data_IF_534582705537
#
_entry.id   IF_534582705537
#
_cell.length_a   1.000
_cell.length_b   1.000
_cell.length_c   1.000
_cell.angle_alpha   90.00
_cell.angle_beta   90.00
_cell.angle_gamma   90.00
#
_symmetry.space_group_name_H-M   'P 1'
#
loop_
_entity.id
_entity.type
_entity.pdbx_description
1 polymer ?
#
# COMPACT_ATOMS: atom_id res chain seq x y z
N UNK A 1 -48.64 53.38 -10.18
CA UNK A 1 -48.38 53.46 -11.74
C UNK A 1 -49.35 54.19 -12.89
N UNK A 2 -50.62 52.64 -12.22
CA UNK A 2 -51.67 53.05 -14.00
C UNK A 2 -52.47 54.27 -13.95
N UNK A 3 -52.62 55.29 -12.62
CA UNK A 3 -53.22 56.57 -13.21
C UNK A 3 -52.37 57.64 -13.32
N UNK A 4 -51.14 57.55 -13.47
CA UNK A 4 -49.90 58.22 -13.96
C UNK A 4 -49.69 57.88 -15.72
N UNK A 5 -49.35 57.16 -15.68
CA UNK A 5 -49.68 56.28 -17.36
C UNK A 5 -50.98 56.95 -17.86
N UNK A 6 -52.46 56.58 -17.16
CA UNK A 6 -53.80 57.17 -17.99
C UNK A 6 -53.92 58.70 -18.13
N UNK A 7 -53.13 59.57 -17.58
CA UNK A 7 -52.76 60.86 -17.59
C UNK A 7 -51.98 61.30 -19.05
N UNK A 8 -50.63 60.73 -19.39
CA UNK A 8 -49.46 60.41 -19.94
C UNK A 8 -50.36 60.24 -21.15
N UNK A 9 -51.61 59.28 -21.43
CA UNK A 9 -52.08 58.89 -22.79
C UNK A 9 -52.86 60.17 -23.10
N UNK A 10 -53.29 60.69 -21.90
CA UNK A 10 -54.38 61.47 -22.57
C UNK A 10 -54.03 62.36 -23.03
N UNK A 11 -53.06 62.95 -22.48
CA UNK A 11 -52.09 64.35 -22.77
C UNK A 11 -51.47 63.54 -24.20
N UNK A 12 -51.04 62.73 -24.51
CA UNK A 12 -50.57 62.51 -26.16
C UNK A 12 -51.43 62.42 -26.76
N UNK A 13 -52.68 61.64 -26.57
CA UNK A 13 -53.97 62.22 -27.59
C UNK A 13 -54.54 63.15 -27.89
N UNK A 14 -54.09 63.99 -26.65
CA UNK A 14 -54.50 65.64 -27.22
C UNK A 14 -54.13 66.06 -27.92
N UNK A 15 -52.78 65.59 -27.39
CA UNK A 15 -50.96 66.18 -28.50
C UNK A 15 -51.56 66.23 -30.03
N UNK A 16 -51.75 64.56 -30.39
CA UNK A 16 -52.10 63.96 -31.69
C UNK A 16 -53.53 64.73 -31.88
N UNK A 17 -54.56 65.09 -31.54
CA UNK A 17 -55.74 65.52 -31.78
C UNK A 17 -55.37 67.32 -32.41
N UNK A 18 -54.60 67.63 -31.40
CA UNK A 18 -54.46 69.80 -31.94
C UNK A 18 -53.68 69.47 -32.75
N UNK A 19 -52.17 68.36 -32.95
CA UNK A 19 -51.65 68.22 -34.38
C UNK A 19 -52.50 67.91 -35.78
N UNK A 20 -53.69 67.37 -35.19
CA UNK A 20 -54.13 66.93 -36.62
C UNK A 20 -55.26 67.99 -37.09
N UNK A 21 -55.43 68.88 -36.33
CA UNK A 21 -56.20 70.16 -36.35
C UNK A 21 -55.25 71.06 -37.14
N UNK A 22 -54.61 71.18 -36.69
CA UNK A 22 -53.51 72.56 -36.93
C UNK A 22 -52.61 71.72 -38.45
N UNK A 23 -52.41 70.49 -38.88
CA UNK A 23 -51.84 70.09 -39.79
C UNK A 23 -53.00 69.43 -41.06
N UNK A 24 -52.98 71.08 -41.66
CA UNK A 24 -53.91 69.78 -43.57
C UNK A 24 -53.02 69.79 -43.94
N UNK A 25 -51.84 69.35 -44.51
CA UNK A 25 -50.89 69.12 -45.19
C UNK A 25 -50.93 67.61 -45.90
N UNK A 26 -51.38 67.47 -47.20
CA UNK A 26 -51.28 66.02 -47.81
C UNK A 26 -49.59 66.02 -48.29
N UNK A 27 -50.08 64.23 -48.41
CA UNK A 27 -48.49 64.17 -48.58
C UNK A 27 -48.92 63.16 -49.90
N UNK A 28 -48.20 63.76 -51.19
CA UNK A 28 -48.38 62.39 -52.41
C UNK A 28 -47.61 61.46 -52.23
N UNK A 29 -47.93 60.35 -52.18
CA UNK A 29 -46.82 59.10 -52.33
C UNK A 29 -47.66 58.47 -53.94
N UNK A 30 -46.58 58.43 -54.60
CA UNK A 30 -46.61 57.93 -55.85
C UNK A 30 -46.06 56.71 -55.71
N UNK A 31 -47.10 55.46 -55.81
CA UNK A 31 -46.93 54.36 -55.77
C UNK A 31 -46.27 53.37 -56.94
N UNK A 32 -47.03 53.51 -58.40
CA UNK A 32 -46.87 53.36 -58.91
C UNK A 32 -46.72 54.45 -60.33
N UNK A 33 -46.41 53.89 -61.49
CA UNK A 33 -47.10 54.73 -62.75
C UNK A 33 -48.93 55.52 -62.55
N UNK A 34 -49.33 54.83 -62.48
CA UNK A 34 -50.77 54.52 -62.26
C UNK A 34 -51.50 55.00 -61.02
N UNK A 35 -51.18 54.81 -59.51
CA UNK A 35 -51.00 54.93 -58.22
C UNK A 35 -50.61 55.73 -57.68
N UNK A 36 -51.29 56.98 -57.45
CA UNK A 36 -51.05 57.99 -56.33
C UNK A 36 -51.79 58.15 -55.33
N UNK A 37 -51.65 57.86 -54.42
CA UNK A 37 -52.11 58.27 -52.83
C UNK A 37 -51.56 59.35 -52.00
N UNK A 38 -52.66 60.08 -51.65
CA UNK A 38 -52.76 61.33 -51.24
C UNK A 38 -53.20 60.80 -49.47
N UNK A 39 -52.26 61.32 -48.63
CA UNK A 39 -52.23 60.96 -47.18
C UNK A 39 -52.24 62.23 -46.43
N UNK A 40 -52.91 62.65 -45.56
CA UNK A 40 -52.57 63.49 -44.47
C UNK A 40 -51.28 63.47 -43.76
N UNK A 41 -50.55 64.57 -43.84
CA UNK A 41 -48.82 64.55 -43.24
C UNK A 41 -49.22 63.25 -41.74
N UNK A 42 -50.77 63.72 -40.96
CA UNK A 42 -50.48 63.45 -39.43
C UNK A 42 -50.55 61.96 -39.60
N UNK A 43 -51.24 60.78 -40.56
CA UNK A 43 -51.46 59.73 -40.70
C UNK A 43 -49.98 59.15 -41.31
N UNK A 44 -48.83 59.50 -41.58
CA UNK A 44 -47.67 59.14 -41.93
C UNK A 44 -46.97 59.26 -40.23
N UNK A 45 -47.20 60.38 -39.37
CA UNK A 45 -46.77 60.29 -37.85
C UNK A 45 -46.98 59.56 -37.49
N UNK A 46 -48.77 59.19 -37.39
CA UNK A 46 -49.16 58.02 -36.61
C UNK A 46 -48.92 56.55 -37.15
N UNK A 47 -48.29 56.22 -38.19
CA UNK A 47 -48.04 55.37 -38.98
C UNK A 47 -46.45 54.66 -38.26
N UNK A 48 -45.59 55.84 -38.40
CA UNK A 48 -44.26 55.88 -37.43
C UNK A 48 -44.06 55.45 -36.86
N UNK A 49 -45.07 56.12 -35.53
CA UNK A 49 -45.07 55.69 -34.33
C UNK A 49 -45.59 54.43 -33.71
N UNK A 50 -46.67 54.01 -34.90
CA UNK A 50 -46.93 52.59 -34.91
C UNK A 50 -46.10 51.23 -34.87
N UNK A 51 -45.45 51.46 -36.08
CA UNK A 51 -44.25 51.34 -36.75
C UNK A 51 -43.20 50.77 -35.45
N UNK A 52 -42.86 51.85 -34.53
CA UNK A 52 -41.55 52.19 -33.84
C UNK A 52 -42.49 51.60 -32.44
N UNK A 53 -43.75 51.52 -32.02
CA UNK A 53 -44.52 50.51 -31.09
C UNK A 53 -44.32 48.92 -31.34
N UNK A 54 -45.15 48.71 -32.68
CA UNK A 54 -44.57 47.12 -32.95
C UNK A 54 -43.19 47.15 -32.70
N UNK A 55 -42.13 47.54 -33.38
CA UNK A 55 -40.92 47.42 -33.02
C UNK A 55 -40.25 46.75 -32.03
N UNK A 56 -40.19 47.88 -30.74
CA UNK A 56 -40.46 47.48 -29.79
C UNK A 56 -40.48 46.74 -28.72
N UNK A 57 -42.44 46.57 -29.15
CA UNK A 57 -43.13 44.94 -29.22
C UNK A 57 -42.33 43.63 -29.25
N UNK A 58 -41.95 43.49 -30.78
CA UNK A 58 -40.87 42.84 -31.44
C UNK A 58 -39.71 42.06 -30.72
N UNK A 59 -38.81 43.21 -30.74
CA UNK A 59 -37.90 43.12 -29.94
C UNK A 59 -37.52 42.78 -28.53
N UNK A 60 -38.69 43.36 -27.91
CA UNK A 60 -39.53 42.54 -26.09
C UNK A 60 -39.90 41.73 -26.43
N UNK A 61 -40.73 41.33 -27.41
CA UNK A 61 -41.22 39.39 -26.93
C UNK A 61 -39.89 38.43 -27.49
N UNK A 62 -39.13 38.92 -28.48
CA UNK A 62 -37.91 37.82 -28.85
C UNK A 62 -37.12 37.84 -27.87
N UNK A 63 -36.88 38.91 -26.70
CA UNK A 63 -35.84 39.07 -25.49
C UNK A 63 -36.53 38.26 -24.99
N UNK A 64 -37.58 38.17 -24.48
CA UNK A 64 -38.49 37.46 -23.37
C UNK A 64 -38.73 35.90 -23.79
N UNK A 65 -38.64 35.54 -25.13
CA UNK A 65 -38.88 34.60 -25.59
C UNK A 65 -37.44 33.66 -25.37
N UNK A 66 -36.57 34.09 -25.49
CA UNK A 66 -35.25 34.19 -25.47
C UNK A 66 -34.80 33.60 -23.63
N UNK A 67 -35.25 34.88 -22.80
CA UNK A 67 -34.76 34.11 -21.58
C UNK A 67 -35.56 33.22 -21.10
N UNK A 68 -37.05 33.17 -21.45
CA UNK A 68 -37.69 32.00 -21.27
C UNK A 68 -36.95 30.50 -21.58
N UNK A 69 -36.83 30.52 -22.98
CA UNK A 69 -35.94 29.25 -23.20
C UNK A 69 -34.53 29.08 -22.50
N UNK A 70 -33.79 29.53 -22.42
CA UNK A 70 -32.30 29.61 -21.08
C UNK A 70 -32.80 29.16 -19.86
N UNK A 71 -34.00 30.21 -19.50
CA UNK A 71 -34.18 29.64 -17.96
C UNK A 71 -35.27 28.44 -17.89
N UNK A 72 -35.76 27.42 -19.45
CA UNK A 72 -36.28 26.52 -18.84
C UNK A 72 -35.38 25.14 -19.11
N UNK A 73 -34.45 25.64 -20.04
CA UNK A 73 -33.11 24.88 -20.46
C UNK A 73 -32.15 24.54 -19.05
N UNK A 74 -32.15 25.65 -18.23
CA UNK A 74 -31.54 26.01 -17.14
C UNK A 74 -32.04 25.10 -16.15
N UNK A 75 -33.43 24.86 -16.07
CA UNK A 75 -34.07 24.67 -14.95
C UNK A 75 -34.42 22.56 -15.39
N UNK A 76 -34.25 22.73 -17.15
CA UNK A 76 -34.13 20.67 -17.45
C UNK A 76 -33.12 20.71 -16.86
N UNK A 77 -31.91 20.97 -17.15
CA UNK A 77 -30.20 20.96 -16.79
C UNK A 77 -30.37 20.68 -15.33
N UNK A 78 -31.27 21.26 -14.44
CA UNK A 78 -30.52 21.41 -12.76
C UNK A 78 -31.55 20.09 -12.24
N UNK A 79 -32.61 20.23 -13.38
CA UNK A 79 -33.32 18.98 -13.05
C UNK A 79 -32.92 17.10 -13.12
N UNK A 80 -32.23 16.90 -14.45
CA UNK A 80 -31.17 16.11 -14.41
C UNK A 80 -30.28 15.95 -13.78
N UNK A 81 -29.42 16.66 -12.96
CA UNK A 81 -28.22 16.38 -11.99
C UNK A 81 -28.65 16.13 -11.00
N UNK A 82 -29.83 16.78 -10.28
CA UNK A 82 -30.62 16.65 -9.51
C UNK A 82 -31.04 15.01 -9.37
N UNK A 83 -31.34 14.46 -10.65
CA UNK A 83 -31.75 13.27 -10.42
C UNK A 83 -30.50 12.47 -10.96
N UNK A 84 -29.75 12.56 -11.19
CA UNK A 84 -28.36 12.07 -11.21
C UNK A 84 -27.72 11.53 -10.09
N UNK A 85 -27.48 12.74 -9.31
CA UNK A 85 -27.50 13.08 -7.71
C UNK A 85 -28.29 12.37 -6.97
N UNK A 86 -29.71 12.06 -6.94
CA UNK A 86 -30.28 11.15 -5.99
C UNK A 86 -29.97 9.92 -6.11
N UNK A 87 -30.32 9.58 -8.20
CA UNK A 87 -29.90 7.72 -8.50
C UNK A 87 -28.24 7.52 -7.69
N UNK A 88 -27.31 8.83 -7.75
CA UNK A 88 -25.99 7.98 -7.44
C UNK A 88 -25.70 7.75 -5.87
N UNK A 89 -26.68 8.71 -5.16
CA UNK A 89 -26.53 8.69 -3.51
C UNK A 89 -27.29 6.90 -3.54
N UNK A 90 -28.33 7.06 -3.63
CA UNK A 90 -29.25 5.67 -3.70
C UNK A 90 -28.62 4.87 -4.17
N UNK A 91 -28.04 4.49 -4.84
CA UNK A 91 -26.51 3.42 -6.00
C UNK A 91 -25.86 3.26 -4.62
N UNK A 92 -25.01 4.44 -4.17
CA UNK A 92 -23.84 3.80 -3.08
C UNK A 92 -24.66 3.29 -1.88
N UNK A 93 -25.53 3.65 -1.67
CA UNK A 93 -26.29 3.06 -0.46
C UNK A 93 -26.53 1.49 -0.72
N UNK A 94 -27.21 1.09 -1.69
CA UNK A 94 -27.30 -0.33 -2.56
C UNK A 94 -26.15 -0.67 -2.42
N UNK A 95 -24.88 -0.25 -3.39
CA UNK A 95 -23.83 -0.87 -2.97
C UNK A 95 -22.84 -1.27 -1.60
N UNK A 96 -23.43 -0.42 -0.96
CA UNK A 96 -22.17 -0.56 0.48
C UNK A 96 -23.47 -1.42 1.11
N UNK A 97 -24.31 -1.65 1.49
CA UNK A 97 -25.20 -2.72 1.65
C UNK A 97 -24.80 -4.03 0.61
N UNK A 98 -24.13 -4.23 -0.10
CA UNK A 98 -24.25 -5.48 -1.11
C UNK A 98 -25.21 -5.70 -1.81
N UNK A 99 -26.43 -4.88 -1.95
CA UNK A 99 -27.00 -4.94 -2.82
C UNK A 99 -26.94 -4.57 -4.38
N UNK A 100 -26.10 -5.18 -5.18
CA UNK A 100 -25.26 -4.83 -6.33
C UNK A 100 -26.32 -5.04 -7.20
N UNK A 101 -27.68 -5.93 -7.66
CA UNK A 101 -28.28 -5.71 -8.61
C UNK A 101 -28.74 -4.59 -8.57
N UNK A 102 -29.45 -4.31 -7.60
CA UNK A 102 -30.02 -2.66 -7.31
C UNK A 102 -29.21 -1.29 -7.58
N UNK A 103 -28.09 -1.55 -7.09
CA UNK A 103 -26.71 -0.96 -7.68
C UNK A 103 -26.84 -0.60 -8.56
N UNK A 104 -26.11 -1.86 -9.58
CA UNK A 104 -26.28 -2.19 -10.62
C UNK A 104 -27.59 -1.36 -11.70
N UNK A 105 -28.65 -1.45 -11.29
CA UNK A 105 -29.81 -1.01 -11.91
C UNK A 105 -29.44 0.88 -11.81
N UNK A 106 -29.32 1.40 -10.83
CA UNK A 106 -29.33 2.65 -10.48
C UNK A 106 -28.19 3.38 -11.04
N UNK A 107 -27.09 2.86 -11.09
CA UNK A 107 -25.98 3.47 -12.20
C UNK A 107 -26.47 3.16 -13.29
N UNK A 108 -27.12 2.25 -13.92
CA UNK A 108 -27.25 2.42 -15.39
C UNK A 108 -28.02 3.05 -15.55
N UNK A 109 -28.93 3.40 -14.99
CA UNK A 109 -30.01 4.65 -15.13
C UNK A 109 -29.05 6.10 -15.63
N UNK A 110 -27.88 6.04 -14.54
CA UNK A 110 -27.19 7.35 -14.72
C UNK A 110 -26.63 7.39 -15.96
N UNK A 111 -25.94 6.35 -16.41
CA UNK A 111 -25.67 6.18 -17.42
C UNK A 111 -25.99 6.02 -18.95
N UNK A 112 -27.03 6.28 -19.07
CA UNK A 112 -28.13 5.87 -20.09
C UNK A 112 -28.54 7.44 -20.04
N UNK A 113 -28.48 8.49 -18.77
CA UNK A 113 -27.97 9.82 -19.13
C UNK A 113 -27.21 10.56 -19.75
N UNK A 114 -26.05 9.78 -19.17
CA UNK A 114 -24.64 10.82 -19.53
C UNK A 114 -23.59 9.10 -19.45
N UNK A 115 -23.48 8.69 -20.62
CA UNK A 115 -22.68 7.51 -20.98
C UNK A 115 -21.12 7.66 -20.50
N UNK A 116 -20.81 8.63 -20.48
CA UNK A 116 -19.65 8.95 -19.68
C UNK A 116 -19.16 9.42 -18.48
N UNK A 117 -20.41 9.40 -17.34
CA UNK A 117 -20.43 9.75 -16.18
C UNK A 117 -19.23 8.71 -15.37
N UNK A 118 -18.35 9.31 -15.27
CA UNK A 118 -16.65 8.83 -14.74
C UNK A 118 -17.40 8.20 -12.99
N UNK A 119 -18.38 8.76 -12.67
CA UNK A 119 -18.35 8.03 -11.04
C UNK A 119 -19.45 6.77 -11.40
N UNK A 120 -20.61 6.91 -12.22
CA UNK A 120 -21.03 5.57 -12.47
C UNK A 120 -20.49 4.12 -13.20
N UNK A 121 -19.47 5.33 -13.91
CA UNK A 121 -18.58 3.56 -14.49
C UNK A 121 -17.95 3.20 -13.31
N UNK A 122 -16.96 3.80 -12.60
CA UNK A 122 -16.14 3.24 -11.51
C UNK A 122 -17.07 2.47 -10.80
N UNK A 123 -18.19 3.14 -10.15
CA UNK A 123 -18.92 2.30 -9.74
C UNK A 123 -19.43 1.06 -10.21
N UNK A 124 -19.80 0.75 -11.12
CA UNK A 124 -19.96 -0.48 -12.19
C UNK A 124 -19.03 -1.63 -12.07
N UNK A 125 -17.69 -0.82 -12.24
CA UNK A 125 -16.63 -1.67 -12.08
C UNK A 125 -16.24 -2.59 -11.11
N UNK A 126 -16.56 -1.59 -9.74
CA UNK A 126 -16.20 -1.58 -8.20
C UNK A 126 -17.01 -3.00 -8.15
N UNK A 127 -19.00 -2.89 -8.74
CA UNK A 127 -19.42 -3.98 -8.71
C UNK A 127 -19.18 -5.12 -9.24
N UNK A 128 -18.62 -5.24 -10.26
CA UNK A 128 -18.34 -6.48 -11.32
C UNK A 128 -16.81 -6.90 -10.40
N UNK A 129 -16.33 -6.40 -10.29
CA UNK A 129 -14.59 -6.90 -9.56
C UNK A 129 -15.04 -7.58 -8.48
N UNK A 130 -16.22 -6.62 -7.33
CA UNK A 130 -16.60 -7.79 -6.10
C UNK A 130 -17.59 -9.07 -6.34
N UNK A 131 -18.18 -9.16 -7.56
CA UNK A 131 -18.61 -10.34 -8.06
C UNK A 131 -17.50 -11.18 -8.44
N UNK A 132 -16.33 -10.82 -8.94
CA UNK A 132 -15.24 -11.63 -9.15
C UNK A 132 -15.08 -11.75 -11.15
N UNK A 133 -16.19 -10.51 -11.62
CA UNK A 133 -16.29 -10.50 -12.77
C UNK A 133 -15.09 -9.68 -13.35
N UNK A 134 -13.53 -9.60 -13.55
CA UNK A 134 -12.54 -9.26 -13.48
C UNK A 134 -12.45 -8.33 -14.99
N UNK A 135 -13.07 -9.16 -16.11
CA UNK A 135 -13.41 -8.59 -17.29
C UNK A 135 -13.90 -7.22 -17.64
N UNK A 136 -15.02 -7.81 -17.00
CA UNK A 136 -16.28 -6.39 -16.87
C UNK A 136 -15.79 -5.53 -16.46
N UNK A 137 -15.05 -5.63 -14.98
CA UNK A 137 -14.73 -4.55 -13.98
C UNK A 137 -13.66 -3.98 -14.60
N UNK A 138 -12.38 -4.62 -15.28
CA UNK A 138 -11.44 -3.82 -16.21
C UNK A 138 -11.97 -3.06 -17.36
N UNK A 139 -13.39 -3.46 -18.06
CA UNK A 139 -13.86 -2.50 -19.22
C UNK A 139 -14.49 -1.49 -18.55
N UNK A 140 -15.38 -1.44 -17.66
CA UNK A 140 -15.82 -0.42 -16.95
C UNK A 140 -14.51 0.61 -16.52
N UNK A 141 -13.43 0.30 -15.68
CA UNK A 141 -12.83 1.34 -15.66
C UNK A 141 -12.02 1.51 -16.10
N UNK A 142 -11.66 1.27 -17.39
CA UNK A 142 -10.60 1.12 -19.02
C UNK A 142 -11.42 2.76 -19.55
N UNK A 143 -13.35 2.70 -19.44
CA UNK A 143 -13.93 3.59 -19.86
C UNK A 143 -14.07 4.71 -19.18
N UNK A 144 -14.03 4.29 -17.82
CA UNK A 144 -13.66 5.35 -16.89
C UNK A 144 -12.27 6.72 -17.06
N UNK A 145 -11.09 5.69 -17.31
CA UNK A 145 -10.06 6.35 -17.72
C UNK A 145 -10.31 6.75 -18.67
N UNK A 146 -10.75 6.21 -20.15
CA UNK A 146 -10.31 7.09 -21.44
C UNK A 146 -11.29 8.53 -21.48
N UNK A 147 -12.19 8.46 -20.69
CA UNK A 147 -13.32 10.06 -20.08
C UNK A 147 -12.56 10.48 -19.66
N UNK A 148 -11.62 10.35 -18.23
CA UNK A 148 -11.08 11.18 -17.70
C UNK A 148 -9.29 10.36 -17.47
N UNK A 149 -8.01 10.93 -17.82
CA UNK A 149 -7.40 9.94 -18.18
C UNK A 149 -5.99 10.24 -16.89
N UNK A 150 -6.78 11.75 -15.86
CA UNK A 150 -6.16 12.03 -14.97
C UNK A 150 -6.64 11.57 -13.79
N UNK A 151 -8.15 10.72 -13.51
CA UNK A 151 -8.49 9.89 -12.28
C UNK A 151 -7.84 9.18 -11.64
N UNK A 152 -7.34 9.63 -10.77
CA UNK A 152 -7.10 8.30 -9.61
C UNK A 152 -7.49 7.29 -9.38
N UNK A 153 -8.62 7.36 -8.98
CA UNK A 153 -9.31 6.56 -8.59
C UNK A 153 -9.61 5.45 -10.05
N UNK A 154 -9.50 5.99 -11.02
CA UNK A 154 -10.10 5.34 -12.44
C UNK A 154 -8.56 4.07 -12.04
N UNK A 155 -7.51 4.90 -12.04
CA UNK A 155 -5.78 4.25 -11.74
C UNK A 155 -5.80 2.96 -10.98
N UNK A 156 -6.11 3.85 -9.52
CA UNK A 156 -5.99 2.59 -8.95
C UNK A 156 -6.95 1.50 -8.92
N UNK A 157 -8.18 1.56 -9.23
CA UNK A 157 -9.37 0.88 -10.02
C UNK A 157 -8.46 -0.50 -10.38
N UNK A 158 -7.94 0.25 -11.98
CA UNK A 158 -7.33 -0.62 -13.08
C UNK A 158 -6.03 -1.24 -12.29
N UNK A 159 -4.90 -0.29 -11.19
CA UNK A 159 -3.65 -1.13 -10.64
C UNK A 159 -4.44 -2.35 -10.11
N UNK A 160 -5.68 -2.08 -9.10
CA UNK A 160 -6.09 -3.59 -8.44
C UNK A 160 -6.40 -4.60 -9.20
N UNK A 161 -7.07 -4.53 -10.70
CA UNK A 161 -7.09 -5.32 -11.45
C UNK A 161 -5.79 -6.26 -12.18
N UNK A 162 -5.51 -5.18 -12.44
CA UNK A 162 -4.00 -5.73 -12.96
C UNK A 162 -3.20 -6.43 -11.85
N UNK A 163 -3.01 -6.62 -10.60
CA UNK A 163 -2.50 -6.90 -9.39
C UNK A 163 -3.13 -8.15 -9.74
N UNK A 164 -4.37 -8.38 -9.60
CA UNK A 164 -5.08 -9.38 -9.45
C UNK A 164 -4.93 -10.11 -10.57
N UNK A 165 -4.68 -9.91 -11.73
CA UNK A 165 -4.49 -10.55 -13.17
C UNK A 165 -2.67 -11.00 -12.72
N UNK A 166 -1.82 -10.71 -12.02
CA UNK A 166 -0.67 -10.87 -11.64
C UNK A 166 0.10 -9.89 -12.88
N UNK A 167 -0.34 -8.92 -13.60
CA UNK A 167 0.11 -8.08 -14.46
C UNK A 167 0.76 -6.66 -13.73
N UNK A 168 1.83 -7.13 -13.50
CA UNK A 168 2.97 -5.99 -12.54
C UNK A 168 3.17 -4.86 -12.95
N UNK A 169 3.67 -5.31 -14.12
CA UNK A 169 4.47 -3.88 -15.46
C UNK A 169 3.09 -2.85 -15.47
N UNK A 170 2.06 -3.50 -15.95
CA UNK A 170 0.46 -2.73 -16.14
C UNK A 170 0.38 -2.06 -14.72
N UNK A 171 0.18 -3.13 -13.37
CA UNK A 171 0.37 -2.27 -12.64
C UNK A 171 0.76 -1.13 -11.97
N UNK A 172 2.17 -1.41 -12.26
CA UNK A 172 3.33 -0.23 -12.12
C UNK A 172 3.28 0.91 -12.62
N UNK A 173 2.92 0.53 -14.07
CA UNK A 173 2.12 1.89 -15.21
C UNK A 173 0.90 2.52 -14.61
N UNK A 174 -0.03 1.73 -13.75
CA UNK A 174 -1.35 2.45 -13.15
C UNK A 174 -0.67 3.51 -11.95
N UNK A 175 0.27 3.11 -11.26
CA UNK A 175 1.19 3.59 -10.14
C UNK A 175 1.81 4.46 -10.90
N UNK A 176 2.23 4.61 -11.15
CA UNK A 176 3.55 6.13 -12.17
C UNK A 176 2.42 6.78 -12.47
N UNK A 177 1.20 6.64 -13.49
CA UNK A 177 0.78 7.78 -13.68
C UNK A 177 -0.30 8.13 -12.36
N UNK A 178 -0.07 7.58 -11.55
CA UNK A 178 -1.04 7.95 -10.18
C UNK A 178 0.31 9.34 -9.69
N UNK A 179 1.21 8.79 -9.56
CA UNK A 179 2.59 9.45 -8.79
C UNK A 179 3.01 10.96 -10.11
N UNK A 180 2.56 10.99 -11.23
CA UNK A 180 3.01 11.83 -11.68
C UNK A 180 1.82 13.45 -11.81
N UNK A 181 0.62 12.94 -11.19
CA UNK A 181 -0.48 13.00 -10.83
C UNK A 181 -0.39 13.92 -9.52
N UNK A 182 -0.11 12.84 -8.28
CA UNK A 182 0.33 13.30 -7.03
C UNK A 182 1.65 12.84 -6.56
N UNK A 183 2.70 13.17 -6.59
CA UNK A 183 4.04 13.04 -6.86
C UNK A 183 4.23 12.13 -5.00
N UNK A 184 3.62 12.35 -4.39
CA UNK A 184 3.70 11.99 -3.05
C UNK A 184 2.54 10.97 -2.14
N UNK A 185 1.57 10.36 -3.33
CA UNK A 185 0.25 9.70 -2.87
C UNK A 185 0.79 8.54 -1.92
N UNK A 186 0.42 8.43 -0.79
CA UNK A 186 0.76 7.19 -0.30
C UNK A 186 0.27 6.27 -0.55
N UNK A 187 -0.57 5.48 -1.46
CA UNK A 187 -1.55 4.55 -1.14
C UNK A 187 -0.99 4.47 -2.71
N UNK A 188 -0.06 5.32 -3.54
CA UNK A 188 0.57 4.56 -4.98
C UNK A 188 1.95 4.64 -4.30
N UNK A 189 2.65 5.15 -3.62
CA UNK A 189 3.58 4.64 -2.96
C UNK A 189 3.99 3.03 -2.18
N UNK A 190 3.21 3.15 -1.36
CA UNK A 190 2.85 1.59 -0.71
C UNK A 190 2.29 0.18 -1.76
N UNK A 191 1.50 0.89 -2.73
CA UNK A 191 1.12 0.18 -4.24
C UNK A 191 2.58 -0.41 -4.80
N UNK A 192 3.22 0.47 -4.79
CA UNK A 192 4.34 -0.15 -6.08
C UNK A 192 5.22 -0.61 -4.79
N UNK A 193 5.43 -0.24 -3.58
CA UNK A 193 6.63 -1.16 -2.47
C UNK A 193 6.02 -2.98 -2.70
N UNK A 194 4.19 -2.94 -2.50
CA UNK A 194 4.09 -4.09 -2.52
C UNK A 194 3.97 -4.74 -3.60
N UNK A 195 4.20 -4.35 -5.36
CA UNK A 195 4.11 -5.28 -6.18
C UNK A 195 5.84 -5.42 -6.14
N UNK A 196 6.72 -4.69 -5.73
CA UNK A 196 8.19 -4.63 -6.06
C UNK A 196 8.56 -5.78 -5.06
N UNK A 197 7.89 -6.16 -3.75
CA UNK A 197 8.00 -6.64 -2.45
C UNK A 197 7.65 -8.53 -2.66
N UNK A 198 6.44 -8.46 -3.98
CA UNK A 198 5.86 -9.74 -4.27
C UNK A 198 6.69 -10.35 -5.52
N UNK A 199 7.56 -9.38 -5.89
CA UNK A 199 8.46 -9.78 -7.37
C UNK A 199 9.93 -10.28 -7.02
N UNK A 200 10.25 -10.08 -5.71
CA UNK A 200 11.62 -9.57 -4.88
C UNK A 200 12.38 -9.03 -6.01
N UNK A 201 12.09 -7.79 -6.40
CA UNK A 201 12.63 -6.41 -6.80
C UNK A 201 13.11 -5.64 -5.97
N UNK A 202 14.26 -6.06 -4.93
CA UNK A 202 14.87 -5.66 -3.89
C UNK A 202 15.31 -3.46 -4.33
N UNK A 203 16.23 -3.62 -5.38
CA UNK A 203 16.59 -2.57 -5.70
C UNK A 203 15.25 -1.62 -5.74
N UNK A 204 14.34 -1.63 -6.66
CA UNK A 204 13.09 -0.41 -7.01
C UNK A 204 12.71 -0.28 -5.58
N UNK A 205 12.30 -1.86 -4.79
CA UNK A 205 11.63 -1.59 -3.42
C UNK A 205 12.77 -0.58 -3.04
N UNK A 206 13.77 -0.52 -2.89
CA UNK A 206 14.48 0.29 -1.80
C UNK A 206 14.74 1.77 -2.72
N UNK A 207 14.28 2.28 -3.92
CA UNK A 207 14.16 3.52 -3.63
C UNK A 207 12.67 3.83 -3.44
N UNK A 208 11.57 3.22 -3.73
CA UNK A 208 10.09 3.11 -3.11
C UNK A 208 10.22 3.63 -1.96
N UNK A 209 11.19 2.75 -1.00
CA UNK A 209 10.78 2.72 0.40
C UNK A 209 11.75 4.28 0.80
N UNK A 210 12.59 4.91 -0.11
CA UNK A 210 13.15 6.00 0.46
C UNK A 210 12.46 7.04 0.30
N UNK A 211 11.36 6.96 -0.91
CA UNK A 211 10.41 8.75 -1.28
C UNK A 211 9.26 8.07 -0.18
N UNK A 212 8.77 7.02 0.49
CA UNK A 212 7.65 6.88 1.14
C UNK A 212 7.86 7.57 2.60
N UNK A 213 9.88 7.40 3.30
CA UNK A 213 10.43 7.88 4.14
C UNK A 213 10.71 9.68 4.14
N UNK A 214 10.46 10.04 2.78
CA UNK A 214 10.55 11.43 2.52
C UNK A 214 9.14 11.94 2.79
N UNK A 215 8.08 11.34 2.38
CA UNK A 215 6.89 11.94 2.14
C UNK A 215 6.75 12.79 4.40
N UNK A 216 5.11 13.20 3.95
CA UNK A 216 4.76 13.64 5.46
C UNK A 216 4.16 12.73 6.09
N UNK A 217 4.89 11.89 6.82
CA UNK A 217 4.54 10.93 7.56
C UNK A 217 4.71 11.10 9.26
N UNK A 218 3.59 10.64 10.21
CA UNK A 218 3.86 10.46 11.04
C UNK A 218 5.15 10.08 12.00
N UNK A 219 5.56 10.62 12.66
CA UNK A 219 7.01 9.98 13.80
C UNK A 219 6.82 8.17 13.82
N UNK A 220 5.69 7.94 13.95
CA UNK A 220 5.72 6.66 14.75
C UNK A 220 5.82 5.85 13.55
N UNK A 221 4.70 6.49 12.14
CA UNK A 221 5.16 5.62 10.79
C UNK A 221 6.15 5.88 10.51
N UNK A 222 7.10 6.43 11.06
CA UNK A 222 8.32 6.85 10.07
C UNK A 222 9.40 5.91 10.65
N UNK A 223 9.00 5.60 12.34
CA UNK A 223 9.97 4.49 12.79
C UNK A 223 9.76 3.06 11.99
N UNK A 224 8.48 3.13 12.34
CA UNK A 224 8.00 1.25 11.70
C UNK A 224 8.21 1.34 10.17
N UNK A 225 8.51 2.44 9.34
CA UNK A 225 9.58 2.20 7.87
C UNK A 225 10.76 2.07 7.89
N UNK A 226 11.81 3.24 9.41
CA UNK A 226 12.76 2.29 9.21
C UNK A 226 13.21 1.49 9.62
N UNK A 227 12.62 0.43 10.02
CA UNK A 227 12.35 -0.43 10.86
C UNK A 227 12.45 -1.61 9.83
N UNK A 228 11.80 -1.54 9.00
CA UNK A 228 11.12 -2.14 7.49
C UNK A 228 12.47 -1.65 6.24
N UNK A 229 13.04 -0.64 6.43
CA UNK A 229 14.25 -0.20 5.50
C UNK A 229 15.28 -1.06 5.97
N UNK A 230 15.22 -1.31 6.85
CA UNK A 230 16.64 -2.28 7.39
C UNK A 230 16.51 -3.95 6.58
N UNK A 231 14.99 -4.13 6.96
CA UNK A 231 14.60 -5.77 6.27
C UNK A 231 15.01 -5.59 4.64
N UNK A 232 14.92 -4.21 4.22
CA UNK A 232 14.75 -3.97 2.24
C UNK A 232 16.05 -4.24 2.31
N UNK A 233 17.44 -3.22 2.92
CA UNK A 233 18.60 -3.50 2.49
C UNK A 233 18.97 -4.55 2.77
N UNK A 234 18.63 -5.29 4.16
CA UNK A 234 19.32 -7.03 4.45
C UNK A 234 18.83 -7.84 2.89
N UNK A 235 17.89 -7.58 2.13
CA UNK A 235 17.04 -8.75 1.26
C UNK A 235 18.27 -8.07 0.16
N UNK A 236 18.49 -6.69 -0.11
CA UNK A 236 18.95 -6.46 -1.45
C UNK A 236 20.33 -7.02 -1.41
N UNK A 237 21.31 -7.22 -0.08
CA UNK A 237 22.48 -7.68 0.20
C UNK A 237 22.29 -9.33 0.04
N UNK A 238 21.57 -9.90 0.60
CA UNK A 238 20.90 -11.44 -0.08
C UNK A 238 20.69 -11.58 -1.57
N UNK A 239 20.01 -10.75 -2.38
CA UNK A 239 19.86 -10.75 -3.60
C UNK A 239 21.16 -10.88 -3.95
N UNK A 240 21.94 -9.93 -4.08
CA UNK A 240 23.24 -9.28 -4.38
C UNK A 240 24.31 -11.23 -4.33
N UNK A 241 23.90 -11.15 -3.09
CA UNK A 241 25.14 -12.49 -2.80
C UNK A 241 24.17 -13.43 -3.56
N UNK A 242 23.25 -14.27 -3.21
CA UNK A 242 22.55 -15.44 -4.32
C UNK A 242 22.78 -14.95 -5.54
N UNK A 243 22.62 -13.65 -6.32
CA UNK A 243 24.04 -13.53 -7.51
C UNK A 243 25.36 -13.59 -7.54
N UNK A 244 25.87 -13.77 -7.11
CA UNK A 244 27.74 -13.82 -6.51
C UNK A 244 28.05 -12.28 -6.69
N UNK A 245 27.46 -10.95 -6.54
CA UNK A 245 28.12 -9.38 -6.82
C UNK A 245 28.46 -9.34 -5.03
N UNK A 246 29.34 -10.46 -4.71
CA UNK A 246 29.56 -10.13 -2.95
C UNK A 246 30.51 -9.26 -2.74
N UNK A 247 30.54 -8.01 -3.87
CA UNK A 247 31.40 -6.84 -3.17
C UNK A 247 29.42 -5.78 -3.29
N UNK A 248 28.99 -6.11 -3.61
CA UNK A 248 27.82 -4.99 -3.13
C UNK A 248 27.11 -5.49 -2.01
N UNK A 249 27.20 -7.21 -1.89
CA UNK A 249 26.57 -7.40 -0.61
C UNK A 249 27.36 -6.91 0.26
N UNK A 250 28.64 -7.17 0.49
CA UNK A 250 29.86 -6.68 1.70
C UNK A 250 28.81 -5.05 2.01
N UNK A 251 29.13 -4.48 0.93
CA UNK A 251 28.65 -2.76 1.22
C UNK A 251 27.00 -2.41 1.56
N UNK A 252 26.02 -3.24 1.50
CA UNK A 252 25.11 -3.34 1.64
C UNK A 252 24.81 -3.33 3.06
N UNK A 253 25.21 -4.83 3.41
CA UNK A 253 25.21 -5.45 5.10
C UNK A 253 25.71 -4.69 5.60
N UNK A 254 27.34 -4.44 5.36
CA UNK A 254 27.66 -3.51 6.21
C UNK A 254 27.31 -2.55 6.94
N UNK A 255 26.86 -1.79 5.61
CA UNK A 255 25.89 -0.83 6.13
C UNK A 255 24.55 -0.98 7.06
N UNK A 256 23.89 -2.40 6.90
CA UNK A 256 22.86 -2.67 7.87
C UNK A 256 23.48 -2.70 9.02
N UNK A 257 24.34 -3.60 9.35
CA UNK A 257 25.42 -4.09 10.83
C UNK A 257 25.40 -2.75 11.40
N UNK A 258 25.92 -1.95 10.79
CA UNK A 258 26.27 -0.30 11.14
C UNK A 258 24.85 0.67 11.88
N UNK A 259 24.16 0.05 10.75
CA UNK A 259 22.91 1.49 11.61
C UNK A 259 21.61 0.46 12.60
N UNK A 260 21.96 -0.62 12.28
CA UNK A 260 21.41 -1.60 13.65
C UNK A 260 22.18 -2.59 13.81
N UNK A 261 22.83 -2.44 14.78
CA UNK A 261 23.68 -3.52 15.73
C UNK A 261 22.85 -4.91 16.51
N UNK A 262 21.60 -4.75 16.17
CA UNK A 262 21.00 -6.18 16.94
C UNK A 262 20.45 -6.87 15.54
N UNK A 263 20.33 -6.10 14.19
CA UNK A 263 20.21 -7.15 13.25
C UNK A 263 20.82 -8.48 12.70
N UNK A 264 20.90 -9.46 13.64
CA UNK A 264 21.84 -10.79 13.53
C UNK A 264 21.67 -11.06 11.96
N UNK A 265 20.44 -11.08 11.31
CA UNK A 265 20.59 -12.19 10.22
C UNK A 265 21.60 -11.02 9.21
N UNK A 266 21.87 -10.12 9.10
CA UNK A 266 22.80 -9.31 8.33
C UNK A 266 24.26 -9.46 8.63
N UNK A 267 24.29 -9.51 10.18
CA UNK A 267 25.56 -10.25 10.24
C UNK A 267 26.06 -11.81 9.75
N UNK A 268 24.92 -12.47 9.95
CA UNK A 268 25.46 -13.91 9.26
C UNK A 268 25.38 -14.00 7.97
N UNK A 269 24.38 -12.57 6.84
CA UNK A 269 24.65 -12.68 5.65
C UNK A 269 26.10 -12.11 5.16
N UNK A 270 26.03 -11.57 6.05
CA UNK A 270 27.72 -11.17 5.78
C UNK A 270 29.07 -11.66 5.89
N UNK A 271 29.09 -12.35 6.77
CA UNK A 271 29.88 -13.57 7.29
C UNK A 271 29.62 -14.78 5.87
N UNK A 272 28.47 -14.91 5.56
CA UNK A 272 28.45 -16.07 5.24
C UNK A 272 28.88 -15.37 3.43
N UNK A 273 28.87 -14.11 3.11
CA UNK A 273 29.84 -12.72 2.19
C UNK A 273 30.85 -13.25 1.99
N UNK A 274 31.78 -12.93 3.01
CA UNK A 274 33.29 -13.09 3.24
C UNK A 274 33.66 -14.86 3.36
N UNK A 275 32.87 -15.92 3.61
CA UNK A 275 33.52 -16.97 3.63
C UNK A 275 33.04 -17.73 2.09
N UNK A 276 32.27 -16.79 0.96
CA UNK A 276 31.72 -16.88 -0.14
C UNK A 276 33.46 -16.67 -1.22
N UNK A 277 33.93 -15.80 -0.63
CA UNK A 277 35.13 -14.71 -1.25
C UNK A 277 36.37 -15.45 -0.82
N UNK A 278 35.96 -16.33 0.55
CA UNK A 278 37.51 -17.01 1.33
C UNK A 278 38.25 -16.15 2.14
N UNK A 279 37.45 -15.26 2.81
CA UNK A 279 38.07 -14.12 3.13
C UNK A 279 37.94 -14.84 4.98
N UNK A 280 37.56 -15.76 5.26
CA UNK A 280 37.48 -17.01 6.82
C UNK A 280 38.30 -16.00 8.15
N UNK A 281 39.14 -14.98 7.73
CA UNK A 281 38.85 -14.42 8.69
C UNK A 281 38.72 -13.03 9.42
N UNK A 282 37.72 -12.56 8.20
CA UNK A 282 36.82 -11.38 8.09
C UNK A 282 35.21 -11.96 8.31
N UNK A 283 35.33 -13.27 8.30
CA UNK A 283 33.79 -13.75 8.53
C UNK A 283 33.91 -14.27 9.87
N UNK A 284 34.80 -14.98 10.73
CA UNK A 284 35.39 -15.10 12.11
C UNK A 284 35.32 -13.60 13.00
N UNK A 285 35.57 -12.69 12.27
CA UNK A 285 35.45 -11.19 12.87
C UNK A 285 34.69 -10.54 13.17
N UNK A 286 33.15 -10.82 11.88
CA UNK A 286 31.85 -10.30 11.58
C UNK A 286 30.88 -11.35 12.82
N UNK A 287 31.30 -12.72 12.52
CA UNK A 287 30.51 -13.29 13.84
C UNK A 287 30.95 -13.18 15.20
N UNK A 288 31.69 -12.90 15.54
CA UNK A 288 32.34 -12.76 16.77
C UNK A 288 31.79 -10.80 17.48
N UNK A 289 32.00 -10.15 16.41
CA UNK A 289 31.14 -8.61 16.60
C UNK A 289 30.07 -8.93 16.71
N UNK A 290 29.03 -9.89 15.95
CA UNK A 290 27.46 -9.99 16.12
C UNK A 290 27.10 -10.72 17.43
N UNK A 291 28.36 -11.64 17.82
CA UNK A 291 28.14 -12.36 19.72
C UNK A 291 28.07 -10.87 20.19
N UNK A 292 29.19 -10.59 19.95
CA UNK A 292 29.77 -8.99 21.65
C UNK A 292 28.57 -8.09 21.32
N UNK A 293 27.55 -7.76 20.11
CA UNK A 293 26.61 -6.95 19.92
C UNK A 293 25.26 -7.47 20.80
N UNK A 294 24.95 -8.62 20.12
CA UNK A 294 23.69 -9.38 20.39
C UNK A 294 23.26 -9.90 21.66
N UNK A 295 24.43 -10.82 21.90
CA UNK A 295 24.29 -12.12 22.56
C UNK A 295 23.70 -13.19 22.43
N UNK A 296 23.83 -13.03 21.07
CA UNK A 296 22.63 -14.33 20.40
C UNK A 296 23.65 -15.57 20.67
N UNK A 297 22.83 -16.41 20.94
CA UNK A 297 22.84 -18.45 20.64
C UNK A 297 23.23 -18.05 19.18
N UNK A 298 22.49 -17.67 18.39
CA UNK A 298 22.94 -17.66 16.81
C UNK A 298 24.29 -18.00 16.03
N UNK A 299 24.83 -16.66 17.11
CA UNK A 299 26.29 -16.66 16.66
C UNK A 299 26.61 -17.74 16.92
N UNK A 300 27.16 -17.97 18.55
CA UNK A 300 27.65 -19.61 18.86
C UNK A 300 27.91 -20.71 18.54
N UNK A 301 26.45 -20.84 18.09
CA UNK A 301 26.12 -22.36 16.93
C UNK A 301 26.89 -21.81 15.74
N UNK A 302 26.78 -20.69 14.79
CA UNK A 302 27.92 -20.55 13.38
C UNK A 302 29.03 -20.40 13.77
N UNK A 303 29.77 -19.93 15.15
CA UNK A 303 31.21 -20.05 15.58
C UNK A 303 31.75 -21.19 15.78
N UNK A 304 30.86 -21.79 16.40
CA UNK A 304 31.09 -23.31 16.79
C UNK A 304 31.59 -24.13 15.08
N UNK A 305 30.50 -24.37 14.56
CA UNK A 305 30.72 -24.98 13.03
C UNK A 305 31.75 -24.21 12.36
N UNK A 306 32.11 -22.77 12.62
CA UNK A 306 33.54 -22.62 12.06
C UNK A 306 34.38 -23.14 12.70
N UNK A 307 34.96 -22.80 13.89
CA UNK A 307 35.84 -23.36 14.66
C UNK A 307 36.53 -24.82 14.81
N UNK A 308 35.32 -25.57 14.32
CA UNK A 308 35.31 -27.45 14.73
C UNK A 308 35.87 -27.50 12.89
N UNK A 309 35.18 -26.73 11.75
CA UNK A 309 35.78 -27.32 10.77
C UNK A 309 37.25 -26.40 10.48
N UNK A 310 37.82 -25.48 11.12
CA UNK A 310 39.20 -24.87 10.66
C UNK A 310 40.09 -25.85 11.95
N UNK A 311 39.37 -26.20 12.68
CA UNK A 311 40.31 -27.26 13.80
C UNK A 311 40.98 -26.98 14.29
N UNK A 312 40.15 -25.64 15.30
CA UNK A 312 40.76 -24.75 16.32
C UNK A 312 39.44 -24.87 17.66
N UNK A 313 39.15 -25.78 18.32
CA UNK A 313 37.80 -25.79 18.85
C UNK A 313 38.01 -25.24 20.42
N UNK A 314 39.72 -25.13 20.67
CA UNK A 314 39.97 -24.39 22.26
C UNK A 314 39.22 -22.64 21.95
N UNK A 315 39.43 -22.66 20.77
CA UNK A 315 38.56 -20.85 20.34
C UNK A 315 37.41 -20.75 21.33
N UNK A 316 36.47 -21.55 20.47
CA UNK A 316 34.77 -21.47 20.78
C UNK A 316 34.81 -21.69 22.09
N UNK A 317 35.35 -22.95 22.96
CA UNK A 317 35.39 -23.39 24.42
C UNK A 317 35.61 -22.01 25.21
N UNK A 318 36.62 -21.50 24.94
CA UNK A 318 37.37 -19.80 25.76
C UNK A 318 35.93 -18.90 25.52
N UNK A 319 35.03 -18.85 24.27
CA UNK A 319 34.16 -18.03 24.30
C UNK A 319 33.36 -18.16 24.65
N UNK A 320 32.79 -19.59 24.82
CA UNK A 320 31.58 -19.82 25.55
C UNK A 320 32.11 -19.69 27.37
N UNK A 321 32.90 -20.01 28.22
CA UNK A 321 33.27 -19.59 28.84
C UNK A 321 33.62 -18.09 29.43
N UNK A 322 34.01 -17.48 28.52
CA UNK A 322 33.42 -15.83 28.62
C UNK A 322 32.40 -15.79 28.65
N UNK A 323 31.38 -15.92 27.85
CA UNK A 323 30.37 -15.81 28.05
C UNK A 323 29.33 -16.37 29.38
N UNK A 324 29.96 -17.34 29.23
CA UNK A 324 28.71 -18.10 31.01
C UNK A 324 29.84 -16.97 32.44
N UNK A 325 30.87 -16.98 31.64
CA UNK A 325 31.84 -15.95 32.78
C UNK A 325 30.52 -14.49 33.26
N UNK A 326 30.53 -13.98 32.20
CA UNK A 326 29.59 -12.54 32.26
C UNK A 326 27.98 -13.06 32.13
N UNK A 327 27.27 -14.25 32.36
CA UNK A 327 25.77 -14.63 32.58
C UNK A 327 26.19 -15.88 33.34
N UNK A 328 26.45 -16.53 34.59
CA UNK A 328 26.70 -17.34 35.01
C UNK A 328 25.43 -18.52 35.17
N UNK A 329 24.34 -17.58 35.22
CA UNK A 329 23.11 -18.22 35.72
C UNK A 329 22.42 -18.54 34.48
N UNK A 330 22.96 -18.64 33.10
CA UNK A 330 22.44 -19.11 31.78
C UNK A 330 22.89 -20.41 31.51
N UNK A 331 21.64 -21.07 31.91
CA UNK A 331 21.40 -22.50 31.73
C UNK A 331 21.42 -23.21 29.91
N UNK A 332 21.88 -22.18 29.09
CA UNK A 332 21.29 -22.56 27.60
C UNK A 332 22.84 -22.33 27.42
N UNK A 333 23.50 -21.39 27.67
CA UNK A 333 25.18 -21.80 27.25
C UNK A 333 25.84 -22.62 28.17
N UNK A 334 25.81 -23.23 28.86
CA UNK A 334 25.99 -24.17 30.21
C UNK A 334 26.07 -26.04 29.09
N UNK A 335 24.41 -25.27 28.50
CA UNK A 335 24.11 -26.89 27.87
C UNK A 335 24.84 -26.76 26.97
N UNK A 336 24.98 -26.07 25.79
CA UNK A 336 25.80 -25.67 25.02
C UNK A 336 26.93 -26.11 24.80
N UNK A 337 27.62 -25.95 25.65
CA UNK A 337 28.90 -26.16 26.24
C UNK A 337 29.01 -27.09 26.03
N UNK A 338 28.42 -27.81 27.38
CA UNK A 338 27.97 -29.00 27.45
C UNK A 338 28.44 -30.44 26.47
N UNK A 339 27.13 -29.46 25.06
CA UNK A 339 27.02 -30.30 24.06
C UNK A 339 28.65 -30.75 22.95
N UNK A 340 28.87 -29.33 23.09
CA UNK A 340 30.33 -29.11 22.37
C UNK A 340 31.65 -30.22 23.33
N UNK A 341 31.95 -29.83 24.18
CA UNK A 341 32.21 -31.08 25.32
C UNK A 341 32.37 -32.15 24.84
N UNK A 342 30.93 -32.79 24.89
CA UNK A 342 30.37 -34.37 24.38
C UNK A 342 31.24 -34.53 23.10
N UNK A 343 30.90 -33.88 22.01
CA UNK A 343 31.14 -33.62 20.69
C UNK A 343 32.83 -33.94 20.40
N UNK A 344 33.39 -32.90 21.06
CA UNK A 344 34.98 -33.08 21.04
C UNK A 344 35.63 -34.61 21.95
N UNK A 345 34.57 -35.55 22.81
CA UNK A 345 34.78 -36.35 23.27
C UNK A 345 36.05 -36.13 24.80
N UNK A 346 35.40 -34.82 25.00
CA UNK A 346 36.03 -34.51 26.19
C UNK A 346 34.67 -34.90 27.58
N UNK A 347 34.71 -36.34 27.94
CA UNK A 347 33.13 -36.75 28.83
C UNK A 347 33.56 -35.84 30.26
N UNK A 348 34.64 -35.90 31.17
CA UNK A 348 34.50 -35.47 32.56
C UNK A 348 33.99 -34.05 32.65
N UNK A 349 34.24 -33.02 30.96
CA UNK A 349 34.03 -31.26 31.34
C UNK A 349 32.89 -31.31 30.60
N UNK A 350 32.13 -32.55 30.16
CA UNK A 350 30.53 -32.65 29.59
C UNK A 350 30.00 -32.66 30.71
N UNK A 351 30.49 -33.63 31.73
CA UNK A 351 29.82 -33.92 32.89
C UNK A 351 29.44 -32.97 33.96
N UNK A 352 30.62 -31.94 34.49
CA UNK A 352 31.03 -31.47 35.30
C UNK A 352 30.18 -29.95 34.65
N UNK A 353 29.88 -29.98 33.59
CA UNK A 353 29.26 -28.76 32.88
C UNK A 353 27.39 -28.84 33.02
N UNK A 354 27.30 -29.91 32.78
CA UNK A 354 25.74 -30.39 32.38
C UNK A 354 25.05 -30.28 33.76
N UNK A 355 25.91 -31.21 34.48
CA UNK A 355 25.22 -31.62 36.19
C UNK A 355 25.23 -30.00 37.16
N UNK A 356 25.51 -28.87 36.65
CA UNK A 356 25.31 -27.31 37.03
C UNK A 356 23.69 -27.06 36.23
N UNK A 357 23.38 -27.75 35.35
CA UNK A 357 22.52 -27.27 35.11
C UNK A 357 20.90 -27.57 35.85
N UNK A 358 19.89 -26.54 36.45
CA UNK A 358 18.81 -27.34 37.11
C UNK A 358 17.73 -28.24 36.09
N UNK A 359 16.95 -29.06 35.86
CA UNK A 359 16.84 -29.92 35.47
C UNK A 359 15.19 -29.38 35.31
N UNK A 360 15.17 -28.64 36.62
CA UNK A 360 13.29 -28.18 37.06
C UNK A 360 13.03 -27.17 36.11
N UNK A 361 14.19 -26.47 35.89
CA UNK A 361 13.86 -25.06 34.81
C UNK A 361 14.27 -25.38 33.37
N UNK A 362 14.90 -26.41 33.37
CA UNK A 362 15.17 -26.61 31.81
C UNK A 362 15.29 -27.90 31.36
N UNK A 363 14.01 -28.55 31.01
CA UNK A 363 12.88 -29.85 30.90
C UNK A 363 13.37 -29.92 29.55
N UNK A 364 13.75 -30.77 28.50
CA UNK A 364 13.71 -30.97 26.78
C UNK A 364 14.14 -32.54 26.79
N UNK A 365 13.84 -32.61 25.96
CA UNK A 365 14.24 -34.20 25.45
C UNK A 365 15.75 -33.76 24.78
N UNK A 366 16.09 -33.33 24.35
CA UNK A 366 17.68 -32.76 24.11
C UNK A 366 18.65 -32.51 25.02
N UNK A 367 18.22 -32.32 26.42
CA UNK A 367 18.81 -32.58 27.69
C UNK A 367 19.25 -33.62 27.94
N UNK A 368 18.17 -34.06 28.00
CA UNK A 368 18.23 -35.63 28.60
C UNK A 368 18.81 -37.15 27.93
N UNK A 369 18.70 -36.32 26.30
CA UNK A 369 19.23 -36.98 25.42
C UNK A 369 21.39 -37.17 25.90
N UNK A 370 21.42 -35.71 25.94
CA UNK A 370 22.86 -35.62 25.59
C UNK A 370 22.91 -35.96 27.44
N UNK A 371 22.74 -35.62 28.64
CA UNK A 371 22.91 -36.60 29.59
C UNK A 371 23.04 -38.13 29.49
N UNK A 372 22.13 -38.60 28.62
CA UNK A 372 22.28 -39.99 28.51
C UNK A 372 23.67 -40.71 27.51
N UNK A 373 23.88 -39.83 26.84
CA UNK A 373 24.90 -40.35 25.88
C UNK A 373 26.56 -39.89 26.96
N UNK A 374 25.94 -38.89 28.03
CA UNK A 374 27.57 -38.77 28.55
C UNK A 374 27.60 -39.85 29.56
N UNK A 375 26.68 -40.37 30.50
CA UNK A 375 26.94 -41.06 30.99
C UNK A 375 26.92 -42.64 30.59
N UNK A 376 26.56 -42.55 29.40
CA UNK A 376 26.48 -44.32 28.21
C UNK A 376 28.34 -43.97 28.17
N UNK A 377 29.13 -42.95 28.14
CA UNK A 377 30.22 -42.89 27.42
C UNK A 377 31.12 -43.12 29.18
N UNK A 378 30.38 -42.62 30.56
CA UNK A 378 30.83 -43.31 31.32
C UNK A 378 31.15 -44.69 32.03
N UNK A 379 30.29 -45.41 31.22
CA UNK A 379 29.81 -46.56 31.51
C UNK A 379 28.76 -46.47 32.84
N UNK A 380 28.07 -45.75 32.94
CA UNK A 380 26.71 -45.72 33.73
C UNK A 380 25.71 -46.29 33.30
N UNK A 381 25.44 -47.12 32.60
CA UNK A 381 24.38 -47.69 32.04
C UNK A 381 22.90 -47.81 32.41
N UNK A 382 23.00 -47.79 33.89
CA UNK A 382 21.53 -47.43 34.70
C UNK A 382 20.88 -46.24 34.19
N UNK A 383 22.24 -45.22 35.21
CA UNK A 383 21.64 -43.57 34.68
C UNK A 383 21.40 -43.01 32.80
N UNK A 384 22.28 -43.93 32.29
CA UNK A 384 21.99 -43.38 30.79
C UNK A 384 20.42 -44.09 30.49
N UNK A 385 20.26 -45.26 30.88
CA UNK A 385 18.46 -45.92 30.45
C UNK A 385 17.69 -44.80 31.04
N UNK A 386 17.59 -44.00 32.18
CA UNK A 386 16.97 -43.09 32.92
C UNK A 386 17.07 -42.47 32.17
N UNK A 387 17.40 -41.55 32.09
CA UNK A 387 17.75 -40.17 31.14
C UNK A 387 17.52 -40.49 29.65
N UNK A 388 17.23 -41.61 28.89
CA UNK A 388 16.79 -41.71 27.82
C UNK A 388 15.37 -42.15 27.78
N UNK A 389 15.02 -42.46 28.92
CA UNK A 389 13.46 -43.19 29.16
C UNK A 389 12.95 -41.99 29.28
N UNK A 390 13.67 -40.53 30.36
CA UNK A 390 12.52 -38.94 30.11
C UNK A 390 12.82 -38.49 28.96
N UNK A 391 13.72 -38.33 27.75
CA UNK A 391 13.85 -38.28 26.69
C UNK A 391 12.44 -38.57 25.99
N UNK A 392 12.34 -40.05 25.73
CA UNK A 392 11.08 -40.06 24.91
C UNK A 392 9.95 -39.91 25.58
N UNK A 393 9.59 -39.50 26.69
CA UNK A 393 8.26 -38.65 27.37
C UNK A 393 7.56 -37.77 26.83
N UNK A 394 8.64 -36.96 26.03
CA UNK A 394 8.52 -35.56 25.17
C UNK A 394 7.66 -36.38 23.96
N UNK A 395 6.90 -35.45 23.24
CA UNK A 395 5.97 -35.69 21.78
C UNK A 395 6.93 -34.92 20.72
N UNK A 396 8.00 -34.05 20.75
CA UNK A 396 8.78 -33.06 20.47
C UNK A 396 9.74 -33.79 19.81
N UNK A 397 10.20 -33.49 18.60
CA UNK A 397 11.44 -34.01 17.72
C UNK A 397 12.61 -33.67 18.61
N UNK A 398 14.02 -34.42 18.64
CA UNK A 398 14.96 -33.99 19.08
C UNK A 398 15.50 -33.25 18.17
N UNK A 399 15.42 -32.38 18.15
CA UNK A 399 16.09 -31.11 17.61
C UNK A 399 15.71 -29.82 17.64
N UNK A 400 16.24 -28.99 18.65
CA UNK A 400 16.65 -27.37 18.50
C UNK A 400 16.05 -26.79 17.11
N UNK A 401 15.01 -26.34 17.52
CA UNK A 401 14.14 -25.66 16.30
C UNK A 401 14.52 -23.99 16.72
N UNK A 402 14.24 -23.21 15.41
CA UNK A 402 14.59 -21.87 15.45
C UNK A 402 12.42 -22.04 15.43
N UNK A 403 12.70 -20.52 16.39
CA UNK A 403 11.17 -20.19 16.21
C UNK A 403 11.41 -18.34 16.54
N UNK A 404 10.11 -17.99 15.57
CA UNK A 404 9.85 -16.82 14.74
C UNK A 404 9.11 -16.31 16.45
N UNK A 405 9.69 -14.93 17.07
CA UNK A 405 9.36 -14.35 18.40
C UNK A 405 8.15 -13.44 17.88
N UNK A 406 7.54 -13.48 16.72
CA UNK A 406 6.25 -12.43 16.18
C UNK A 406 5.29 -13.77 16.10
N UNK A 407 5.41 -14.71 15.42
CA UNK A 407 4.18 -15.42 14.95
C UNK A 407 4.08 -16.60 15.54
N UNK A 408 5.62 -17.38 16.29
CA UNK A 408 5.37 -18.70 16.57
C UNK A 408 5.74 -19.40 15.82
N UNK A 409 5.96 -19.10 14.57
CA UNK A 409 6.31 -19.79 13.22
C UNK A 409 7.92 -20.92 13.71
N UNK A 410 7.55 -21.80 13.51
CA UNK A 410 9.02 -22.99 13.61
C UNK A 410 9.69 -23.36 12.53
N UNK A 411 10.65 -23.11 12.61
CA UNK A 411 11.76 -23.64 11.45
C UNK A 411 12.96 -24.61 11.86
N UNK A 412 13.28 -25.37 11.06
CA UNK A 412 14.36 -26.31 11.15
C UNK A 412 15.73 -25.79 10.71
N UNK A 413 15.56 -24.81 10.03
CA UNK A 413 16.25 -23.90 9.16
C UNK A 413 16.66 -22.80 9.66
N UNK A 414 18.06 -21.85 9.66
CA UNK A 414 18.13 -20.48 10.19
C UNK A 414 17.52 -19.88 8.78
N UNK A 415 16.37 -18.67 8.91
CA UNK A 415 15.56 -18.27 7.77
C UNK A 415 16.01 -16.96 8.56
N UNK A 416 16.59 -15.82 7.74
CA UNK A 416 16.39 -13.75 7.91
C UNK A 416 15.16 -13.36 8.23
N UNK A 417 14.39 -13.91 7.43
CA UNK A 417 12.99 -13.39 7.57
C UNK A 417 12.24 -14.58 7.40
N UNK A 418 10.99 -14.16 8.41
CA UNK A 418 10.09 -15.29 8.95
C UNK A 418 8.93 -15.55 7.71
N UNK A 419 9.17 -17.15 7.05
CA UNK A 419 8.17 -17.08 5.62
C UNK A 419 6.72 -16.83 6.28
N UNK A 420 6.01 -16.88 7.65
CA UNK A 420 4.71 -17.01 8.16
C UNK A 420 4.32 -15.36 8.14
N UNK A 421 5.09 -14.68 8.98
CA UNK A 421 4.49 -13.38 9.08
C UNK A 421 6.06 -11.90 8.59
N UNK A 422 6.73 -12.31 7.92
CA UNK A 422 7.72 -11.94 6.75
C UNK A 422 8.34 -10.72 7.95
N UNK A 423 8.25 -10.71 8.99
CA UNK A 423 9.17 -10.23 9.96
C UNK A 423 10.73 -10.68 9.80
N UNK A 424 11.53 -9.78 9.77
CA UNK A 424 13.57 -9.91 10.13
C UNK A 424 13.54 -10.11 11.17
N UNK A 425 14.64 -10.45 11.29
CA UNK A 425 15.50 -10.79 12.70
C UNK A 425 14.40 -11.09 14.02
N UNK A 426 13.71 -11.64 13.46
CA UNK A 426 12.97 -12.47 14.74
C UNK A 426 13.13 -14.14 15.16
N UNK A 427 13.89 -14.81 14.04
CA UNK A 427 13.85 -16.26 14.70
C UNK A 427 14.96 -16.27 15.56
N UNK A 428 14.81 -17.16 16.72
CA UNK A 428 15.54 -17.61 18.21
C UNK A 428 15.69 -19.12 18.09
N UNK A 429 16.83 -19.11 19.12
CA UNK A 429 16.97 -21.24 19.01
C UNK A 429 15.71 -21.40 19.84
N UNK A 430 14.96 -22.08 19.98
CA UNK A 430 14.08 -22.40 20.85
C UNK A 430 14.26 -23.59 21.56
N UNK A 431 14.92 -23.92 22.67
CA UNK A 431 15.51 -24.57 23.76
C UNK A 431 14.49 -25.20 24.56
N UNK A 432 13.31 -24.60 24.97
CA UNK A 432 12.48 -24.29 25.92
C UNK A 432 10.80 -24.51 25.80
N UNK A 433 10.82 -24.86 24.75
CA UNK A 433 9.74 -24.94 24.03
C UNK A 433 8.47 -23.75 23.64
N UNK A 434 9.46 -22.63 24.31
CA UNK A 434 8.95 -21.22 24.82
C UNK A 434 8.12 -20.80 23.46
N UNK A 435 8.06 -21.55 22.40
CA UNK A 435 6.88 -21.16 21.33
C UNK A 435 5.92 -21.80 21.01
N UNK A 436 5.50 -22.65 22.13
CA UNK A 436 4.09 -23.03 22.29
C UNK A 436 3.24 -22.18 23.12
N UNK A 437 1.91 -21.46 21.96
CA UNK A 437 1.42 -20.81 22.06
C UNK A 437 0.38 -21.40 23.07
#
# INVERSE_FOLDING_TARGET
>A
MTKFTGLLVLIFVAGLAYLALMNQGVVTLKLSATHVLELPTIALILFSIVIGALSMLFVGAVRDARRYYETWQSHRQQKKYQRIQESYSKGLDAFFATRYDEATELFNRILEEEPNNVNALLRRGDIAFNRGDMVRAKEFYLKAKDVRPQSIEALFSLEKVFTAERKWQEALRCLDNILEIDGENPRALYGKRKIYEINKNWEDLLDTQYKILKSDISAEKKQDENRKLMGYKYEVGRDHLEKGDTEKAKKVLKAVVKLDKDFISAYLALAETYISEGDVKEAEAILEEGFEETSSLVFLVRLEDFFITVGEPGRIIALYQKAIQANPNDQKLQFFLAKLYYRLEMIDYAYETITGIDTATMDYPDLHTLLGGIYERRAQHENAAEEYKKALQFETPLLIPYCCSNCSYISKEWVGRCPQCEHWNTLTLDLSGTCKL
#
